data_IF_420850884647
#
_entry.id   IF_420850884647
#
_cell.length_a   1.000
_cell.length_b   1.000
_cell.length_c   1.000
_cell.angle_alpha   90.00
_cell.angle_beta   90.00
_cell.angle_gamma   90.00
#
_symmetry.space_group_name_H-M   'P 1'
#
loop_
_entity.id
_entity.type
_entity.pdbx_description
1 polymer ?
#
# COMPACT_ATOMS: atom_id res chain seq x y z
N UNK A 1 -21.05 -22.22 2.02
CA UNK A 1 -20.68 -20.61 2.37
C UNK A 1 -19.63 -20.54 1.51
N UNK A 2 -19.14 -19.86 0.74
CA UNK A 2 -17.70 -19.03 0.07
C UNK A 2 -17.24 -18.53 1.06
N UNK A 3 -15.82 -19.12 1.60
CA UNK A 3 -15.04 -18.63 2.45
C UNK A 3 -14.62 -17.81 1.67
N UNK A 4 -14.26 -16.25 2.54
CA UNK A 4 -13.24 -15.53 2.06
C UNK A 4 -12.00 -15.53 2.88
N UNK A 5 -10.80 -14.65 2.02
CA UNK A 5 -9.62 -14.50 2.77
C UNK A 5 -9.97 -13.19 3.76
N UNK A 6 -11.30 -12.79 3.84
CA UNK A 6 -10.82 -11.36 4.50
C UNK A 6 -12.39 -11.77 5.23
N UNK A 7 -11.55 -12.08 6.54
CA UNK A 7 -12.88 -12.64 7.36
C UNK A 7 -13.21 -12.34 8.69
N UNK A 8 -12.32 -11.10 9.04
CA UNK A 8 -12.74 -10.21 10.31
C UNK A 8 -13.04 -8.85 9.38
N UNK A 9 -14.44 -8.29 10.30
CA UNK A 9 -14.69 -7.08 10.25
C UNK A 9 -13.98 -5.82 10.64
N UNK A 10 -13.44 -6.05 11.85
CA UNK A 10 -12.79 -4.76 12.31
C UNK A 10 -11.28 -4.92 12.15
N UNK A 11 -10.97 -4.02 11.59
CA UNK A 11 -9.62 -3.68 11.61
C UNK A 11 -8.90 -4.05 12.39
N UNK A 12 -8.98 -3.86 13.42
CA UNK A 12 -8.24 -3.64 15.11
C UNK A 12 -8.10 -5.32 15.45
N UNK A 13 -9.13 -6.07 15.08
CA UNK A 13 -9.07 -7.11 15.91
C UNK A 13 -8.52 -8.29 14.47
N UNK A 14 -7.69 -7.85 13.64
CA UNK A 14 -6.82 -8.48 12.24
C UNK A 14 -5.82 -8.63 12.50
N UNK A 15 -5.01 -9.88 12.13
CA UNK A 15 -3.75 -9.90 12.18
C UNK A 15 -2.97 -8.92 11.27
N UNK A 16 -3.39 -9.24 9.57
CA UNK A 16 -3.24 -8.66 8.47
C UNK A 16 -4.56 -7.62 7.77
N UNK A 17 -4.37 -6.57 7.49
CA UNK A 17 -4.84 -5.48 7.02
C UNK A 17 -4.99 -4.76 5.41
N UNK A 18 -5.43 -5.49 4.60
CA UNK A 18 -5.36 -4.95 3.39
C UNK A 18 -6.24 -3.77 3.27
N UNK A 19 -5.22 -2.81 3.03
CA UNK A 19 -5.33 -1.00 2.54
C UNK A 19 -5.94 -0.73 1.54
N UNK A 20 -6.91 -0.32 1.03
CA UNK A 20 -7.41 -0.36 -0.55
C UNK A 20 -7.42 1.56 -0.36
N UNK A 21 -5.97 1.79 -1.52
CA UNK A 21 -5.43 2.81 -1.75
C UNK A 21 -5.64 3.29 -3.20
N UNK A 22 -6.76 3.08 -4.00
CA UNK A 22 -7.03 3.22 -5.68
C UNK A 22 -6.94 4.95 -5.64
N UNK A 23 -5.55 4.73 -6.18
CA UNK A 23 -5.39 6.60 -6.57
C UNK A 23 -4.37 6.08 -7.92
N UNK A 24 -4.73 7.07 -8.74
CA UNK A 24 -3.80 7.15 -10.37
C UNK A 24 -3.38 9.00 -11.12
N UNK A 25 -3.81 10.16 -10.30
CA UNK A 25 -3.35 11.28 -11.03
C UNK A 25 -1.98 11.30 -11.25
N UNK A 26 -1.17 10.80 -10.27
CA UNK A 26 0.19 11.15 -11.39
C UNK A 26 0.55 10.13 -11.53
N UNK A 27 0.31 8.69 -12.12
CA UNK A 27 0.47 8.43 -13.85
C UNK A 27 1.08 8.97 -15.01
N UNK A 28 2.18 8.79 -15.45
CA UNK A 28 2.95 8.99 -16.46
C UNK A 28 2.19 8.66 -17.79
N UNK A 29 1.16 7.57 -18.04
CA UNK A 29 0.40 7.56 -19.15
C UNK A 29 -0.79 6.98 -18.98
N UNK A 30 -1.68 5.99 -19.33
CA UNK A 30 -3.06 5.38 -18.69
C UNK A 30 -3.72 5.34 -17.35
N UNK A 31 -4.56 6.08 -17.36
CA UNK A 31 -5.40 6.27 -16.22
C UNK A 31 -5.99 5.06 -16.11
N UNK A 32 -6.44 4.10 -14.80
CA UNK A 32 -7.29 3.43 -14.63
C UNK A 32 -6.83 2.72 -13.58
N UNK A 33 -5.89 2.34 -13.28
CA UNK A 33 -4.72 2.07 -11.81
C UNK A 33 -5.27 1.75 -10.58
N UNK A 34 -6.20 2.96 -10.43
CA UNK A 34 -6.91 3.19 -9.10
C UNK A 34 -8.09 2.53 -8.97
N UNK A 35 -8.81 1.89 -10.20
CA UNK A 35 -10.11 0.68 -9.52
C UNK A 35 -8.65 -0.96 -9.27
N UNK A 36 -7.87 -1.10 -9.18
CA UNK A 36 -7.08 -2.10 -9.36
C UNK A 36 -7.66 -2.85 -7.78
N UNK A 37 -7.35 -1.99 -6.61
CA UNK A 37 -7.58 -2.43 -5.09
C UNK A 37 -8.57 -3.35 -5.13
N UNK A 38 -9.90 -2.17 -6.07
CA UNK A 38 -11.08 -2.92 -5.38
C UNK A 38 -11.57 -4.22 -6.35
N UNK A 39 -11.21 -4.44 -7.80
CA UNK A 39 -10.77 -5.75 -8.59
C UNK A 39 -10.04 -6.72 -7.73
N UNK A 40 -9.24 -6.71 -7.15
CA UNK A 40 -8.18 -7.43 -6.00
C UNK A 40 -8.87 -8.21 -5.53
N UNK A 41 -9.63 -6.65 -4.36
CA UNK A 41 -10.46 -7.22 -3.40
C UNK A 41 -11.73 -8.33 -3.71
N UNK A 42 -12.37 -7.98 -4.78
CA UNK A 42 -13.90 -8.57 -5.76
C UNK A 42 -13.04 -9.99 -5.46
N UNK A 43 -11.83 -10.55 -6.35
CA UNK A 43 -11.45 -11.73 -6.70
C UNK A 43 -11.02 -12.62 -5.31
N UNK A 44 -10.48 -11.54 -4.12
CA UNK A 44 -9.98 -12.66 -3.15
C UNK A 44 -11.28 -13.27 -2.48
N UNK A 45 -12.36 -12.28 -2.51
CA UNK A 45 -13.82 -12.81 -2.05
C UNK A 45 -14.29 -14.48 -2.78
N UNK A 46 -13.87 -14.72 -4.12
CA UNK A 46 -14.18 -15.47 -4.95
C UNK A 46 -13.22 -16.69 -5.20
N UNK A 47 -11.96 -16.49 -5.21
CA UNK A 47 -11.01 -17.54 -6.04
C UNK A 47 -9.69 -18.03 -5.24
N UNK A 48 -9.74 -17.74 -4.29
CA UNK A 48 -8.46 -17.99 -3.29
C UNK A 48 -8.61 -19.55 -2.49
N UNK A 49 -7.55 -20.35 -2.98
CA UNK A 49 -7.06 -21.58 -2.30
C UNK A 49 -6.83 -21.19 -0.50
N UNK A 50 -7.44 -21.42 0.36
CA UNK A 50 -7.01 -21.25 1.59
C UNK A 50 -6.19 -22.22 2.04
N UNK A 51 -6.14 -23.44 1.89
CA UNK A 51 -5.04 -24.49 1.90
C UNK A 51 -3.94 -23.77 1.83
N UNK A 52 -3.01 -24.33 3.21
CA UNK A 52 -1.62 -24.07 3.03
C UNK A 52 -1.11 -26.03 3.06
N UNK A 53 -0.10 -25.93 2.37
CA UNK A 53 0.08 -27.21 2.31
C UNK A 53 1.39 -27.31 3.01
N UNK A 54 2.02 -26.36 3.69
CA UNK A 54 3.26 -26.33 4.44
C UNK A 54 2.72 -26.44 5.97
N UNK A 55 1.56 -25.40 6.25
CA UNK A 55 0.40 -26.06 7.67
C UNK A 55 -0.31 -27.06 7.88
N UNK A 56 -0.52 -27.86 6.45
CA UNK A 56 -1.36 -28.52 6.61
C UNK A 56 -2.89 -28.31 7.06
N UNK A 57 -3.68 -27.18 6.98
CA UNK A 57 -4.82 -26.32 7.77
C UNK A 57 -4.94 -24.85 6.92
N UNK A 58 -6.49 -24.54 6.98
CA UNK A 58 -6.88 -23.47 6.31
C UNK A 58 -6.01 -22.17 6.67
N UNK A 59 -5.35 -21.04 6.16
CA UNK A 59 -5.23 -19.82 6.70
C UNK A 59 -6.08 -19.20 7.29
N UNK A 60 -7.11 -19.13 7.21
CA UNK A 60 -7.92 -18.90 7.91
C UNK A 60 -8.50 -19.35 9.00
N UNK A 61 -8.21 -20.71 9.45
CA UNK A 61 -7.90 -20.85 10.77
C UNK A 61 -6.70 -20.54 11.72
N UNK A 62 -5.84 -19.62 11.35
CA UNK A 62 -5.03 -18.92 12.21
C UNK A 62 -4.16 -17.72 11.76
N UNK A 63 -5.31 -17.03 10.58
CA UNK A 63 -5.02 -15.37 10.49
C UNK A 63 -6.19 -15.03 10.02
N UNK A 64 -6.89 -13.87 11.25
CA UNK A 64 -7.56 -12.91 10.71
C UNK A 64 -7.20 -11.66 9.64
N UNK A 65 -7.97 -11.37 8.65
CA UNK A 65 -7.90 -10.77 7.63
C UNK A 65 -8.71 -9.58 7.72
N UNK A 66 -8.57 -8.51 7.51
CA UNK A 66 -9.67 -7.36 7.78
C UNK A 66 -9.51 -6.55 5.99
N UNK A 67 -10.47 -5.80 5.45
CA UNK A 67 -10.23 -4.93 4.38
C UNK A 67 -10.57 -3.37 5.15
N UNK A 68 -9.91 -2.30 4.50
CA UNK A 68 -10.16 -1.00 4.96
C UNK A 68 -9.92 -0.45 3.29
N UNK A 69 -11.12 -0.01 3.32
CA UNK A 69 -11.34 1.31 1.82
C UNK A 69 -11.14 2.50 2.35
N UNK A 70 -10.06 3.13 1.56
CA UNK A 70 -9.94 4.66 1.60
C UNK A 70 -10.87 5.30 0.77
N UNK A 71 -12.11 4.81 0.12
CA UNK A 71 -12.42 5.63 -1.05
C UNK A 71 -11.80 5.94 -2.18
N UNK A 72 -12.57 6.94 -2.83
CA UNK A 72 -12.13 7.47 -4.25
C UNK A 72 -11.05 8.89 -3.99
N UNK A 73 -9.58 7.81 -3.80
CA UNK A 73 -8.28 8.83 -3.65
C UNK A 73 -7.87 9.92 -4.70
N UNK A 74 -8.48 9.76 -5.93
CA UNK A 74 -8.43 10.68 -7.07
C UNK A 74 -9.12 12.00 -6.90
N UNK A 75 -10.24 12.06 -5.98
CA UNK A 75 -10.71 13.14 -5.62
C UNK A 75 -9.85 14.39 -4.98
N UNK A 76 -9.13 14.11 -4.33
CA UNK A 76 -8.42 14.52 -3.37
C UNK A 76 -6.69 14.86 -4.31
N UNK A 77 -5.98 16.17 -3.47
CA UNK A 77 -4.58 16.49 -3.89
C UNK A 77 -3.97 15.55 -3.41
N UNK A 78 -2.42 15.56 -3.82
CA UNK A 78 -1.17 14.35 -3.76
C UNK A 78 -0.78 14.38 -1.93
N UNK A 79 -0.75 15.58 -1.59
CA UNK A 79 -0.59 15.97 -0.07
C UNK A 79 -1.63 15.00 0.65
N UNK A 80 -2.75 14.67 0.62
CA UNK A 80 -3.81 14.96 1.41
C UNK A 80 -4.19 13.65 1.25
N UNK A 81 -3.90 12.93 -0.28
CA UNK A 81 -4.11 11.29 -0.44
C UNK A 81 -2.81 10.49 0.59
N UNK A 82 -1.56 11.34 0.51
CA UNK A 82 -0.36 10.56 1.48
C UNK A 82 -0.58 10.70 2.70
N UNK A 83 -1.34 11.86 3.27
CA UNK A 83 -1.54 12.01 4.57
C UNK A 83 -3.06 10.93 5.33
N UNK A 84 -3.47 10.67 4.39
CA UNK A 84 -4.69 10.23 4.54
C UNK A 84 -4.07 8.45 4.82
N UNK A 85 -3.38 7.88 3.81
CA UNK A 85 -2.63 6.88 3.71
C UNK A 85 -1.97 6.59 5.48
N UNK A 86 -1.08 7.63 5.16
CA UNK A 86 -0.16 7.97 6.31
C UNK A 86 -1.17 7.44 8.14
N UNK A 87 -2.06 8.77 8.09
CA UNK A 87 -3.02 8.62 9.36
C UNK A 87 -3.22 6.85 9.81
N UNK A 88 -4.00 6.37 8.47
CA UNK A 88 -4.24 4.89 8.66
C UNK A 88 -3.23 3.77 8.44
N UNK A 89 -2.17 4.24 8.24
CA UNK A 89 -1.07 3.24 8.59
C UNK A 89 -0.43 3.48 9.97
N UNK A 90 -0.57 4.65 10.43
CA UNK A 90 -0.16 4.94 11.78
C UNK A 90 -0.68 4.63 12.96
N UNK A 91 -2.33 4.58 12.90
CA UNK A 91 -3.08 3.24 13.91
C UNK A 91 -3.02 1.97 13.47
N UNK A 92 -2.49 1.51 12.33
CA UNK A 92 -2.24 0.07 12.43
C UNK A 92 -1.58 -0.32 12.77
N UNK A 93 -0.19 0.41 12.84
CA UNK A 93 1.14 0.12 13.33
C UNK A 93 1.45 0.25 14.54
N UNK A 94 0.80 1.53 15.14
CA UNK A 94 0.14 1.31 16.72
C UNK A 94 0.04 0.20 17.39
N UNK A 95 -0.92 -0.39 16.28
CA UNK A 95 -1.93 -1.87 17.00
C UNK A 95 -1.18 -3.12 16.75
N UNK A 96 0.12 -2.79 15.67
CA UNK A 96 0.78 -3.99 15.54
C UNK A 96 0.43 -5.21 14.27
N UNK A 97 -0.62 -4.27 13.66
CA UNK A 97 -1.08 -4.59 12.33
C UNK A 97 -0.26 -4.73 11.09
N UNK A 98 -0.28 -6.49 10.79
CA UNK A 98 0.34 -6.26 9.10
C UNK A 98 -0.21 -5.59 8.17
N UNK A 99 0.25 -4.67 7.57
CA UNK A 99 -0.66 -3.41 6.33
C UNK A 99 0.01 -4.29 5.34
N UNK A 100 -0.97 -4.41 4.30
CA UNK A 100 -0.64 -4.92 2.93
C UNK A 100 -1.68 -3.73 2.09
N UNK A 101 -1.18 -2.74 1.45
CA UNK A 101 -1.52 -1.96 0.74
C UNK A 101 -1.83 -2.53 -0.31
N UNK A 102 -2.92 -2.51 -0.75
CA UNK A 102 -2.63 -2.28 -2.74
C UNK A 102 -3.54 -1.04 -2.88
N UNK A 103 -2.44 -0.59 -3.63
CA UNK A 103 -2.41 0.65 -4.31
C UNK A 103 -2.96 1.00 -6.06
N UNK A 104 -2.92 1.97 -6.49
CA UNK A 104 -3.59 1.97 -7.93
C UNK A 104 -1.76 2.38 -8.82
N UNK A 105 -1.16 3.65 -8.90
CA UNK A 105 -0.08 3.74 -8.94
C UNK A 105 1.08 4.02 -7.42
N UNK A 106 2.50 4.03 -8.15
CA UNK A 106 3.40 3.39 -6.69
C UNK A 106 3.42 4.75 -5.59
N UNK A 107 2.83 5.92 -6.21
CA UNK A 107 2.83 7.01 -4.80
C UNK A 107 2.48 6.53 -3.77
N UNK A 108 1.28 5.75 -3.57
CA UNK A 108 0.80 5.58 -2.40
C UNK A 108 1.75 4.91 -1.65
N UNK A 109 2.77 4.43 -1.57
CA UNK A 109 3.66 3.98 -1.08
C UNK A 109 4.17 4.63 0.03
N UNK A 110 4.35 6.39 -0.58
CA UNK A 110 5.30 7.27 0.44
C UNK A 110 4.43 7.40 1.75
N UNK A 111 3.26 7.78 2.02
CA UNK A 111 2.25 7.57 3.12
C UNK A 111 2.90 6.49 3.94
N UNK A 112 3.00 5.96 3.68
CA UNK A 112 3.39 4.49 4.34
C UNK A 112 4.64 4.42 4.76
N UNK A 113 5.39 4.57 3.83
CA UNK A 113 7.14 5.00 4.62
C UNK A 113 7.32 6.31 5.68
N UNK A 114 6.17 7.12 5.05
CA UNK A 114 6.31 8.20 6.57
C UNK A 114 5.70 7.94 7.82
N UNK A 115 4.62 6.66 7.44
CA UNK A 115 4.03 6.01 8.79
C UNK A 115 5.21 5.50 9.87
N UNK A 116 6.15 4.85 9.12
CA UNK A 116 6.81 3.49 9.93
C UNK A 116 7.78 4.45 10.50
N UNK A 117 8.79 6.11 9.84
CA UNK A 117 9.06 6.73 10.65
C UNK A 117 8.72 7.06 12.15
N UNK A 118 7.57 6.85 12.45
CA UNK A 118 6.67 7.17 13.99
C UNK A 118 7.04 6.13 15.00
N UNK A 119 7.21 5.05 14.35
CA UNK A 119 7.30 3.79 15.12
C UNK A 119 8.90 3.15 15.30
N UNK A 120 9.67 2.88 13.92
CA UNK A 120 10.74 2.34 13.95
C UNK A 120 12.05 3.36 13.32
N UNK A 121 13.18 3.04 13.82
CA UNK A 121 14.19 4.12 13.52
C UNK A 121 14.65 3.43 11.63
N UNK A 122 14.74 4.02 10.97
CA UNK A 122 15.31 4.10 10.09
C UNK A 122 15.77 2.87 9.21
N UNK A 123 17.07 3.21 10.02
CA UNK A 123 18.47 1.98 10.22
C UNK A 123 17.47 0.45 10.40
N UNK A 124 16.47 0.21 11.29
CA UNK A 124 16.28 -1.28 11.48
C UNK A 124 15.25 -1.75 10.16
N UNK A 125 14.74 -0.70 9.07
CA UNK A 125 13.96 -1.25 8.28
C UNK A 125 15.00 -1.21 6.81
N UNK A 126 14.44 -2.11 6.22
CA UNK A 126 14.95 -2.43 4.70
C UNK A 126 13.56 -2.52 3.80
N UNK A 127 13.81 -1.08 2.56
CA UNK A 127 13.01 -1.38 1.83
C UNK A 127 13.30 -2.37 0.72
N UNK A 128 12.41 -3.06 0.23
CA UNK A 128 13.09 -3.76 -0.68
C UNK A 128 11.87 -3.44 -2.05
N UNK A 129 12.53 -3.01 -3.16
CA UNK A 129 11.54 -2.79 -4.63
C UNK A 129 11.89 -3.93 -5.41
N UNK A 130 10.89 -4.41 -5.16
CA UNK A 130 10.59 -4.89 -7.14
C UNK A 130 10.60 -4.69 -8.13
N UNK A 131 10.91 -3.87 -9.19
CA UNK A 131 10.30 -2.74 -10.26
C UNK A 131 11.37 -2.64 -11.04
N UNK A 132 10.69 -2.52 -12.69
CA UNK A 132 11.78 -2.61 -13.61
C UNK A 132 12.44 -0.71 -13.55
N UNK A 133 11.98 0.18 -12.63
CA UNK A 133 12.53 1.30 -12.70
C UNK A 133 12.69 1.64 -10.91
N UNK A 134 13.55 2.68 -10.91
CA UNK A 134 14.32 3.09 -9.94
C UNK A 134 13.64 4.03 -8.95
N UNK A 135 12.29 4.55 -9.90
CA UNK A 135 11.75 5.59 -8.90
C UNK A 135 12.58 6.55 -8.23
N UNK A 136 13.58 7.50 -8.30
CA UNK A 136 14.69 8.34 -7.65
C UNK A 136 13.97 9.34 -8.80
N UNK A 137 13.56 9.94 -9.27
CA UNK A 137 13.23 11.40 -9.82
C UNK A 137 13.00 12.23 -8.80
N UNK A 138 13.36 13.65 -8.81
CA UNK A 138 13.41 14.76 -8.26
C UNK A 138 12.02 15.28 -8.39
N UNK A 139 11.35 14.94 -9.07
CA UNK A 139 9.52 15.16 -9.55
C UNK A 139 8.97 14.82 -10.83
N UNK A 140 8.37 15.27 -11.41
CA UNK A 140 7.32 14.13 -12.42
C UNK A 140 6.96 15.86 -13.63
N UNK A 141 7.98 16.48 -13.83
CA UNK A 141 8.43 17.34 -14.61
C UNK A 141 8.75 17.08 -16.27
N UNK A 142 9.04 15.87 -15.89
CA UNK A 142 9.34 14.79 -17.57
C UNK A 142 7.54 15.13 -18.35
N UNK A 143 6.93 15.03 -17.94
CA UNK A 143 5.68 14.27 -18.30
C UNK A 143 4.40 14.46 -17.39
N UNK A 144 4.69 15.78 -16.56
CA UNK A 144 3.10 16.30 -15.91
C UNK A 144 3.44 17.92 -16.44
N UNK A 145 2.36 18.60 -16.86
CA UNK A 145 1.78 19.73 -16.69
C UNK A 145 1.62 20.29 -15.83
N UNK A 146 1.76 19.98 -14.49
CA UNK A 146 1.38 20.55 -12.84
C UNK A 146 2.54 19.64 -12.03
N UNK A 147 3.77 19.84 -12.43
CA UNK A 147 4.50 19.02 -11.43
C UNK A 147 4.90 18.84 -10.26
N UNK A 148 4.89 17.54 -9.44
CA UNK A 148 4.98 17.27 -8.04
C UNK A 148 6.01 16.21 -8.16
N UNK A 149 6.87 16.74 -6.57
CA UNK A 149 7.22 15.63 -6.02
C UNK A 149 6.75 14.42 -5.02
N UNK A 150 5.32 14.25 -5.51
CA UNK A 150 4.22 13.56 -4.87
C UNK A 150 4.53 12.40 -5.97
N UNK A 151 5.03 11.86 -6.96
CA UNK A 151 4.45 11.16 -8.14
C UNK A 151 5.27 9.79 -7.80
N UNK A 152 4.40 8.55 -8.78
CA UNK A 152 4.91 7.63 -8.56
C UNK A 152 6.39 7.70 -8.64
N UNK A 153 7.01 8.19 -9.97
CA UNK A 153 8.44 8.26 -10.40
C UNK A 153 9.34 8.49 -8.83
N UNK A 154 9.17 8.99 -7.79
CA UNK A 154 9.79 9.80 -6.78
C UNK A 154 9.50 9.01 -5.62
N UNK A 155 9.08 7.67 -5.68
CA UNK A 155 8.63 6.83 -4.45
C UNK A 155 9.98 6.49 -3.85
N UNK A 156 10.77 6.01 -4.46
CA UNK A 156 12.15 5.44 -3.62
C UNK A 156 13.23 6.99 -3.27
N UNK A 157 12.74 7.64 -3.81
CA UNK A 157 13.99 8.81 -3.53
C UNK A 157 13.13 9.64 -2.21
N UNK A 158 11.76 9.08 -1.87
CA UNK A 158 11.37 9.68 -0.28
C UNK A 158 11.83 8.76 0.83
N UNK A 159 11.67 7.34 0.29
CA UNK A 159 12.38 6.51 1.15
C UNK A 159 13.68 6.96 1.31
N UNK A 160 14.15 7.16 0.68
CA UNK A 160 16.39 7.80 0.79
C UNK A 160 16.41 8.60 1.65
N UNK A 161 15.36 9.97 1.38
CA UNK A 161 15.18 10.98 2.18
C UNK A 161 14.59 10.77 3.88
N UNK A 162 13.87 9.96 3.93
CA UNK A 162 13.97 9.52 5.42
C UNK A 162 14.43 8.35 6.02
N UNK A 163 15.73 8.00 5.27
CA UNK A 163 16.96 7.17 5.90
C UNK A 163 17.15 5.71 5.65
N UNK A 164 15.84 5.56 5.05
CA UNK A 164 15.86 3.59 4.76
C UNK A 164 16.99 3.07 3.83
N UNK A 165 17.63 2.03 4.67
CA UNK A 165 18.36 1.37 3.41
C UNK A 165 17.48 0.67 2.35
N UNK A 166 17.76 1.08 0.82
CA UNK A 166 17.05 0.41 -0.09
C UNK A 166 17.59 -0.68 -0.94
N UNK A 167 17.29 -1.58 -0.84
CA UNK A 167 17.46 -2.65 -1.91
C UNK A 167 16.47 -2.62 -3.29
N UNK A 168 17.06 -2.95 -4.58
CA UNK A 168 16.20 -2.41 -6.08
C UNK A 168 16.41 -3.83 -6.34
N UNK A 169 15.95 -4.36 -7.05
CA UNK A 169 15.69 -5.54 -7.48
C UNK A 169 14.82 -5.73 -9.33
#
# INVERSE_FOLDING_TARGET
MIKSIINEKNIYNADVVLVSAGYDKTASSHKGTKDGPKKVVQHLHNQVEFWSRKYKKNTNDFVKTAHKDLGNLNKLNPEAVLKKIRTTCDQLIEKNKFIFILGGEHSVSIGHFQALVGKYKPKDVTIVQIDAHCDLRKDDSDYSDNPTNLAHSTVMRHASSLGYPIVQV
#
